data_IF_300245347978
#
_entry.id   IF_300245347978
#
_cell.length_a   1.000
_cell.length_b   1.000
_cell.length_c   1.000
_cell.angle_alpha   90.00
_cell.angle_beta   90.00
_cell.angle_gamma   90.00
#
_symmetry.space_group_name_H-M   'P 1'
#
loop_
_entity.id
_entity.type
_entity.pdbx_description
1 polymer ?
#
# COMPACT_ATOMS: atom_id res chain seq x y z
N UNK A 1 -29.40 -15.56 -6.56
CA UNK A 1 -28.97 -15.93 -5.00
C UNK A 1 -27.61 -14.29 -4.76
N UNK A 2 -28.16 -13.70 -4.08
CA UNK A 2 -26.75 -13.12 -3.69
C UNK A 2 -25.54 -13.64 -3.42
N UNK A 3 -24.37 -12.98 -3.95
CA UNK A 3 -23.34 -13.30 -3.82
C UNK A 3 -22.09 -13.51 -2.92
N UNK A 4 -21.92 -14.19 -2.25
CA UNK A 4 -21.00 -13.67 -0.76
C UNK A 4 -19.83 -13.70 -0.96
N UNK A 5 -19.18 -12.30 -0.22
CA UNK A 5 -18.05 -12.47 -0.38
C UNK A 5 -17.64 -11.98 1.06
N UNK A 6 -16.06 -13.08 1.28
CA UNK A 6 -15.71 -13.62 2.80
C UNK A 6 -14.13 -12.17 2.87
N UNK A 7 -14.41 -11.71 3.91
CA UNK A 7 -12.89 -10.24 4.02
C UNK A 7 -12.55 -11.27 5.21
N UNK A 8 -11.27 -11.82 4.94
CA UNK A 8 -10.48 -12.17 6.58
C UNK A 8 -9.52 -10.90 6.97
N UNK A 9 -9.60 -10.34 8.07
CA UNK A 9 -9.51 -8.96 8.23
C UNK A 9 -10.21 -7.92 8.39
N UNK A 10 -11.23 -7.64 9.05
CA UNK A 10 -12.28 -6.41 9.56
C UNK A 10 -11.52 -5.60 9.50
N UNK A 11 -9.75 -5.13 9.54
CA UNK A 11 -9.73 -3.85 10.20
C UNK A 11 -9.56 -2.78 9.54
N UNK A 12 -8.71 -1.69 9.29
CA UNK A 12 -8.99 -0.85 8.47
C UNK A 12 -9.42 -0.86 6.69
N UNK A 13 -8.26 -1.36 6.12
CA UNK A 13 -8.49 -1.52 4.85
C UNK A 13 -9.81 -2.49 4.79
N UNK A 14 -10.02 -3.41 5.41
CA UNK A 14 -10.91 -4.74 5.36
C UNK A 14 -12.30 -3.85 4.82
N UNK A 15 -12.94 -2.90 5.94
CA UNK A 15 -13.88 -2.31 6.22
C UNK A 15 -14.56 -1.16 5.10
N UNK A 16 -12.73 -0.25 5.35
CA UNK A 16 -13.29 1.34 4.86
C UNK A 16 -13.21 0.77 2.85
N UNK A 17 -12.16 -0.19 2.82
CA UNK A 17 -12.04 -0.61 1.27
C UNK A 17 -12.44 -1.58 0.63
N UNK A 18 -11.92 -2.98 1.01
CA UNK A 18 -12.03 -4.31 -0.20
C UNK A 18 -13.86 -4.47 0.29
N UNK A 19 -13.98 -4.60 1.71
CA UNK A 19 -15.72 -4.98 2.23
C UNK A 19 -16.80 -4.38 1.58
N UNK A 20 -16.30 -2.69 1.72
CA UNK A 20 -17.11 -1.65 1.37
C UNK A 20 -17.26 -1.99 -0.08
N UNK A 21 -16.39 -1.98 -1.47
CA UNK A 21 -15.80 -2.49 -2.36
C UNK A 21 -17.01 -3.19 -3.25
N UNK A 22 -16.92 -4.30 -2.31
CA UNK A 22 -17.53 -5.67 -2.36
C UNK A 22 -19.22 -5.68 -1.71
N UNK A 23 -19.89 -4.77 -1.00
CA UNK A 23 -20.68 -4.67 -0.81
C UNK A 23 -21.69 -3.54 -1.47
N UNK A 24 -21.00 -2.81 -1.72
CA UNK A 24 -21.93 -1.67 -2.86
C UNK A 24 -21.85 -2.57 -3.79
N UNK A 25 -21.13 -4.10 -4.26
CA UNK A 25 -22.03 -4.43 -5.90
C UNK A 25 -22.42 -5.35 -5.49
N UNK A 26 -23.54 -5.32 -4.27
CA UNK A 26 -24.29 -6.08 -3.55
C UNK A 26 -24.19 -7.55 -3.42
N UNK A 27 -22.45 -7.47 -2.92
CA UNK A 27 -22.68 -8.96 -2.16
C UNK A 27 -22.86 -8.82 -0.66
N UNK A 28 -23.14 -10.04 -0.27
CA UNK A 28 -23.36 -10.61 1.38
C UNK A 28 -21.85 -10.47 1.63
N UNK A 29 -21.61 -9.51 2.61
CA UNK A 29 -20.14 -9.57 3.02
C UNK A 29 -19.60 -10.28 4.30
N UNK A 30 -19.11 -11.56 4.95
CA UNK A 30 -18.60 -11.75 6.05
C UNK A 30 -17.32 -11.62 6.12
N UNK A 31 -16.77 -10.97 7.09
CA UNK A 31 -15.69 -10.82 7.88
C UNK A 31 -15.17 -11.59 8.42
N UNK A 32 -13.97 -12.03 8.84
CA UNK A 32 -13.54 -13.20 10.05
C UNK A 32 -12.20 -12.22 10.55
N UNK A 33 -12.54 -12.15 11.80
CA UNK A 33 -11.48 -11.70 12.48
C UNK A 33 -11.11 -12.05 14.10
N UNK A 34 -10.29 -11.31 14.99
CA UNK A 34 -9.99 -12.36 16.38
C UNK A 34 -10.92 -11.02 17.22
N UNK A 35 -10.99 -9.59 16.68
CA UNK A 35 -11.65 -8.83 17.59
C UNK A 35 -12.56 -8.82 17.78
N UNK A 36 -13.17 -9.62 19.32
CA UNK A 36 -14.38 -9.81 19.43
C UNK A 36 -15.88 -8.71 19.84
N UNK A 37 -14.84 -7.87 20.06
CA UNK A 37 -15.96 -6.32 20.12
C UNK A 37 -16.48 -5.99 18.87
N UNK A 38 -15.73 -6.22 17.84
CA UNK A 38 -16.01 -5.66 16.49
C UNK A 38 -17.06 -6.66 15.76
N UNK A 39 -17.00 -8.14 16.33
CA UNK A 39 -17.63 -8.82 15.53
C UNK A 39 -18.55 -8.85 16.12
N UNK A 40 -19.21 -9.05 17.68
CA UNK A 40 -20.51 -8.78 18.36
C UNK A 40 -21.14 -7.66 17.99
N UNK A 41 -20.55 -6.62 17.52
CA UNK A 41 -21.18 -5.24 17.34
C UNK A 41 -21.22 -4.95 16.05
N UNK A 42 -20.80 -6.27 14.59
CA UNK A 42 -20.76 -6.31 13.06
C UNK A 42 -22.40 -7.58 13.18
N UNK A 43 -22.61 -8.29 14.25
CA UNK A 43 -23.26 -9.29 14.17
C UNK A 43 -24.81 -8.84 14.98
N UNK A 44 -24.90 -7.54 15.91
CA UNK A 44 -25.86 -7.25 16.17
C UNK A 44 -26.82 -5.93 15.64
N UNK A 45 -25.80 -5.62 14.89
CA UNK A 45 -26.44 -4.13 13.55
C UNK A 45 -26.26 -4.55 12.21
N UNK A 46 -25.89 -5.55 11.76
CA UNK A 46 -25.94 -6.19 10.49
C UNK A 46 -25.50 -5.03 9.48
N UNK A 47 -24.45 -4.13 9.89
CA UNK A 47 -24.26 -2.86 9.20
C UNK A 47 -23.01 -1.89 9.85
N UNK A 48 -22.51 -0.95 8.80
CA UNK A 48 -21.46 -0.26 9.53
C UNK A 48 -21.25 0.91 8.86
N UNK A 49 -20.42 2.38 9.12
CA UNK A 49 -20.78 3.18 8.74
C UNK A 49 -19.12 3.28 8.32
N UNK A 50 -18.75 3.84 6.63
CA UNK A 50 -17.61 4.71 6.34
C UNK A 50 -17.78 6.15 5.99
N UNK A 51 -17.35 6.66 6.85
CA UNK A 51 -16.79 8.15 6.78
C UNK A 51 -15.66 8.66 5.66
N UNK A 52 -16.56 8.76 4.78
CA UNK A 52 -15.69 9.28 3.97
C UNK A 52 -15.08 10.85 3.92
N UNK A 53 -13.78 10.85 4.14
CA UNK A 53 -13.40 12.53 4.65
C UNK A 53 -12.31 12.94 3.49
N UNK A 54 -13.08 14.66 3.25
CA UNK A 54 -12.14 15.37 2.08
C UNK A 54 -12.10 16.67 3.10
N UNK A 55 -11.06 17.42 3.54
CA UNK A 55 -11.60 18.73 4.35
C UNK A 55 -12.34 18.65 4.95
N UNK A 56 -13.08 19.52 5.06
CA UNK A 56 -14.62 19.94 6.18
C UNK A 56 -15.81 19.19 5.63
N UNK A 57 -15.64 18.28 4.21
CA UNK A 57 -16.51 17.27 3.77
C UNK A 57 -16.42 16.04 4.53
N UNK A 58 -17.63 15.59 4.91
CA UNK A 58 -17.80 14.52 5.29
C UNK A 58 -18.85 13.36 4.79
N UNK A 59 -18.66 12.60 4.33
CA UNK A 59 -20.09 11.69 3.92
C UNK A 59 -20.12 10.76 4.31
N UNK A 60 -21.68 9.98 4.92
CA UNK A 60 -21.80 8.75 5.45
C UNK A 60 -22.02 8.12 4.08
N UNK A 61 -21.33 6.75 4.58
CA UNK A 61 -21.57 5.53 3.53
C UNK A 61 -21.85 4.24 4.33
N UNK A 62 -23.78 4.18 4.78
CA UNK A 62 -23.92 2.87 5.34
C UNK A 62 -23.43 1.82 4.45
N UNK A 63 -23.27 0.58 5.05
CA UNK A 63 -22.42 -0.63 4.38
C UNK A 63 -23.21 -1.79 5.19
N UNK A 64 -24.19 -2.59 4.62
CA UNK A 64 -25.36 -2.89 5.05
C UNK A 64 -25.16 -4.18 4.49
N UNK A 65 -25.84 -5.42 5.23
CA UNK A 65 -25.73 -7.10 4.60
C UNK A 65 -24.67 -7.06 4.91
N UNK A 66 -24.22 -7.15 5.92
CA UNK A 66 -22.60 -7.45 6.53
C UNK A 66 -23.21 -8.69 8.21
N UNK A 67 -22.22 -9.42 8.26
CA UNK A 67 -21.50 -10.43 9.32
C UNK A 67 -20.38 -10.56 9.90
N UNK A 68 -19.96 -11.19 11.03
CA UNK A 68 -18.33 -11.57 11.10
C UNK A 68 -18.42 -13.05 12.15
N UNK A 69 -17.35 -13.52 11.54
CA UNK A 69 -17.21 -14.83 12.17
C UNK A 69 -15.86 -14.93 12.67
N UNK A 70 -15.55 -15.27 13.99
CA UNK A 70 -14.44 -15.42 14.58
C UNK A 70 -13.35 -16.29 14.46
N UNK A 71 -12.00 -15.78 13.93
CA UNK A 71 -10.99 -16.54 13.56
C UNK A 71 -10.78 -18.13 14.04
N UNK A 72 -11.23 -18.01 15.17
CA UNK A 72 -11.11 -19.38 16.79
C UNK A 72 -11.90 -20.77 15.61
N UNK A 73 -13.33 -19.65 15.15
CA UNK A 73 -14.77 -20.73 15.06
C UNK A 73 -14.11 -21.24 13.29
N UNK A 74 -13.43 -22.54 13.10
CA UNK A 74 -12.97 -22.98 12.29
C UNK A 74 -14.32 -24.02 11.84
N UNK A 75 -15.20 -24.20 12.19
CA UNK A 75 -16.43 -24.40 11.84
C UNK A 75 -17.39 -23.49 10.53
N UNK A 76 -17.27 -22.44 11.54
CA UNK A 76 -17.70 -20.98 10.42
C UNK A 76 -17.06 -20.84 9.34
N UNK A 77 -15.44 -20.85 9.41
CA UNK A 77 -14.64 -20.48 8.84
C UNK A 77 -14.80 -21.03 7.25
N UNK A 78 -14.96 -22.34 7.57
CA UNK A 78 -15.26 -23.33 6.31
C UNK A 78 -16.40 -23.76 5.33
N UNK A 79 -17.30 -22.95 6.27
CA UNK A 79 -18.64 -22.65 5.92
C UNK A 79 -18.35 -21.62 5.22
N UNK A 80 -18.22 -20.46 5.72
CA UNK A 80 -18.24 -19.58 5.12
C UNK A 80 -17.21 -19.32 3.68
N UNK A 81 -16.15 -19.53 4.20
CA UNK A 81 -15.25 -19.89 2.51
C UNK A 81 -15.76 -21.03 1.79
N UNK A 82 -16.12 -22.34 2.22
CA UNK A 82 -16.80 -23.29 1.78
C UNK A 82 -18.19 -22.87 0.20
N UNK A 83 -18.67 -22.05 0.93
CA UNK A 83 -19.78 -21.48 0.36
C UNK A 83 -19.63 -19.80 -0.58
N UNK A 84 -18.28 -18.99 -0.25
CA UNK A 84 -18.28 -17.93 -0.76
C UNK A 84 -17.83 -17.82 -2.46
N UNK A 85 -17.88 -17.02 -3.02
CA UNK A 85 -17.48 -16.55 -4.75
C UNK A 85 -16.20 -15.93 -4.68
N UNK A 86 -15.97 -15.33 -3.72
CA UNK A 86 -14.51 -14.61 -3.49
C UNK A 86 -14.31 -14.28 -2.55
N UNK A 87 -12.76 -14.30 -2.38
CA UNK A 87 -12.27 -13.45 -0.93
C UNK A 87 -11.10 -12.69 -0.90
N UNK A 88 -10.74 -11.79 -0.15
CA UNK A 88 -10.23 -11.16 0.52
C UNK A 88 -9.74 -10.99 1.53
N UNK A 89 -7.91 -10.71 1.69
CA UNK A 89 -7.50 -10.90 2.53
C UNK A 89 -6.70 -9.67 3.24
N UNK A 90 -6.90 -8.79 4.00
CA UNK A 90 -6.11 -8.19 4.41
C UNK A 90 -5.60 -7.80 6.31
N UNK A 91 -4.62 -8.63 6.36
CA UNK A 91 -4.55 -8.98 8.28
C UNK A 91 -2.66 -8.49 8.48
N UNK A 92 -2.36 -7.92 7.41
CA UNK A 92 -0.87 -7.72 7.32
C UNK A 92 -0.08 -8.11 7.21
N UNK A 93 1.26 -8.33 6.75
CA UNK A 93 2.48 -9.37 6.40
C UNK A 93 2.28 -10.30 7.79
N UNK A 94 3.07 -9.49 8.87
CA UNK A 94 3.15 -10.74 10.04
C UNK A 94 1.67 -11.24 10.30
N UNK A 95 0.46 -10.96 10.51
CA UNK A 95 -0.75 -12.07 10.85
C UNK A 95 -0.30 -13.60 9.55
N UNK A 96 -0.04 -13.37 8.61
CA UNK A 96 -0.34 -14.49 7.48
C UNK A 96 0.23 -15.97 8.14
N UNK A 97 1.12 -15.78 8.69
CA UNK A 97 1.80 -16.92 9.06
C UNK A 97 0.41 -17.94 10.46
N UNK A 98 0.12 -16.82 10.91
CA UNK A 98 -1.28 -17.00 12.07
C UNK A 98 -2.29 -17.56 11.14
N UNK A 99 -2.72 -17.33 10.13
CA UNK A 99 -3.95 -17.85 9.59
C UNK A 99 -3.93 -18.76 8.55
N UNK A 100 -2.20 -18.95 8.08
CA UNK A 100 -2.20 -19.76 6.96
C UNK A 100 -2.66 -21.57 7.32
N UNK A 101 -2.86 -21.92 8.44
CA UNK A 101 -3.21 -23.16 8.42
C UNK A 101 -4.31 -23.55 8.74
N UNK A 102 -5.48 -22.44 9.23
CA UNK A 102 -7.10 -22.32 9.59
C UNK A 102 -7.64 -22.19 7.90
N UNK A 103 -6.94 -21.35 7.06
CA UNK A 103 -7.37 -20.78 5.26
C UNK A 103 -7.40 -22.01 5.15
N UNK A 104 -5.62 -22.48 4.43
CA UNK A 104 -5.26 -24.12 4.17
C UNK A 104 -6.37 -25.20 4.56
N UNK A 105 -6.93 -25.18 6.27
CA UNK A 105 -8.00 -26.29 6.59
C UNK A 105 -8.93 -25.49 4.91
N UNK A 106 -9.77 -24.66 5.58
CA UNK A 106 -10.90 -24.35 4.89
C UNK A 106 -10.98 -24.46 3.19
N UNK A 107 -9.85 -23.72 2.58
CA UNK A 107 -9.24 -24.45 1.45
C UNK A 107 -9.15 -26.17 0.79
N UNK A 108 -8.79 -26.49 1.61
CA UNK A 108 -9.05 -28.41 1.58
C UNK A 108 -10.64 -28.83 1.70
N UNK A 109 -11.14 -28.46 2.67
CA UNK A 109 -12.52 -28.64 3.07
C UNK A 109 -13.91 -28.48 1.33
N UNK A 110 -13.34 -27.09 1.17
CA UNK A 110 -14.25 -27.01 -0.27
C UNK A 110 -13.48 -27.46 -1.23
N UNK A 111 -12.35 -27.88 -1.48
CA UNK A 111 -11.70 -28.76 -2.78
C UNK A 111 -12.49 -30.00 -2.86
N UNK A 112 -12.59 -30.69 -1.66
CA UNK A 112 -13.07 -31.82 -1.45
C UNK A 112 -14.89 -32.38 -1.47
N UNK A 113 -14.89 -30.82 -1.12
CA UNK A 113 -16.87 -30.77 -1.70
C UNK A 113 -16.98 -30.39 -2.95
N UNK A 114 -15.96 -29.58 -3.95
CA UNK A 114 -16.30 -29.44 -5.18
C UNK A 114 -14.84 -29.19 -5.53
N UNK A 115 -13.99 -30.06 -6.46
CA UNK A 115 -13.09 -30.04 -7.42
C UNK A 115 -13.17 -28.79 -8.36
N UNK A 116 -14.36 -28.73 -9.09
CA UNK A 116 -14.25 -27.71 -9.91
C UNK A 116 -14.65 -26.09 -9.85
N UNK A 117 -15.02 -26.21 -8.01
CA UNK A 117 -14.83 -24.59 -8.23
C UNK A 117 -14.09 -24.04 -7.24
N UNK A 118 -12.94 -23.10 -8.11
CA UNK A 118 -11.48 -22.74 -7.76
C UNK A 118 -12.19 -21.59 -6.79
N UNK A 119 -11.29 -21.22 -5.79
CA UNK A 119 -11.46 -19.92 -4.84
C UNK A 119 -9.98 -18.36 -5.58
N UNK A 120 -11.03 -17.90 -5.90
CA UNK A 120 -10.23 -16.45 -6.17
C UNK A 120 -9.65 -15.79 -4.48
N UNK A 121 -8.31 -15.71 -4.46
CA UNK A 121 -8.39 -14.73 -3.24
C UNK A 121 -7.67 -13.30 -4.05
N UNK A 122 -7.76 -12.20 -3.09
CA UNK A 122 -7.84 -11.10 -3.43
C UNK A 122 -6.91 -10.23 -2.24
N UNK A 123 -5.43 -10.34 -2.18
CA UNK A 123 -4.31 -9.74 -1.86
C UNK A 123 -4.10 -8.79 -1.56
N UNK A 124 -5.16 -7.92 -0.46
CA UNK A 124 -5.05 -6.75 -0.26
C UNK A 124 -4.09 -6.21 0.85
N UNK A 125 -2.69 -6.36 0.72
CA UNK A 125 -1.67 -6.79 1.80
C UNK A 125 -0.23 -5.81 1.06
N UNK A 126 0.47 -5.03 1.73
CA UNK A 126 1.45 -4.21 1.25
C UNK A 126 2.67 -5.56 1.27
N UNK A 127 2.82 -6.33 0.43
CA UNK A 127 3.59 -7.61 0.43
C UNK A 127 4.28 -7.53 -0.93
N UNK A 128 5.79 -7.49 -0.85
CA UNK A 128 6.35 -7.75 -2.39
C UNK A 128 6.14 -9.24 -2.73
N UNK A 129 6.04 -9.84 -3.96
CA UNK A 129 5.96 -11.04 -4.50
C UNK A 129 4.89 -11.96 -3.38
N UNK A 130 3.71 -11.17 -2.87
CA UNK A 130 2.25 -11.52 -2.30
C UNK A 130 1.84 -13.31 -2.88
N UNK A 131 1.87 -13.46 -3.89
CA UNK A 131 1.11 -15.01 -4.63
C UNK A 131 2.09 -15.42 -4.00
N UNK A 132 3.57 -15.37 -4.57
CA UNK A 132 4.66 -16.47 -3.69
C UNK A 132 4.35 -16.48 -2.74
N UNK A 133 4.85 -15.50 -1.69
CA UNK A 133 4.50 -15.86 0.20
C UNK A 133 3.65 -16.19 0.28
N UNK A 134 2.33 -15.86 0.03
CA UNK A 134 1.30 -16.55 0.46
C UNK A 134 1.11 -18.55 0.26
N UNK A 135 1.37 -18.74 -1.30
CA UNK A 135 1.56 -19.76 -1.82
C UNK A 135 2.39 -20.64 -1.16
N UNK A 136 3.90 -20.08 -0.42
CA UNK A 136 4.83 -21.02 0.02
C UNK A 136 4.14 -21.03 1.92
N UNK A 137 3.18 -20.39 2.79
CA UNK A 137 2.47 -20.63 3.88
C UNK A 137 1.52 -21.55 3.73
N UNK A 138 0.43 -21.55 2.65
CA UNK A 138 -0.39 -22.43 2.58
C UNK A 138 -0.25 -23.99 2.21
N UNK A 139 1.14 -24.09 1.36
CA UNK A 139 1.56 -25.55 0.81
C UNK A 139 2.02 -26.30 1.93
N UNK A 140 2.27 -25.62 3.45
CA UNK A 140 3.01 -26.40 4.54
C UNK A 140 1.86 -27.20 5.37
N UNK A 141 0.61 -26.69 5.12
CA UNK A 141 -0.47 -27.43 5.52
C UNK A 141 -2.07 -28.17 4.59
N UNK A 142 -1.39 -27.81 3.29
CA UNK A 142 -2.66 -28.54 2.49
C UNK A 142 -1.78 -30.20 1.86
N UNK A 143 -2.91 -30.99 1.43
CA UNK A 143 -1.76 -32.37 0.98
C UNK A 143 -0.75 -32.28 -0.17
N UNK A 144 0.20 -33.09 -0.28
CA UNK A 144 1.04 -33.39 -1.41
C UNK A 144 0.75 -33.02 -2.73
N UNK A 145 -0.68 -33.74 -2.88
CA UNK A 145 -1.11 -33.90 -3.87
C UNK A 145 -1.99 -32.63 -4.22
N UNK A 146 -2.54 -31.80 -3.72
CA UNK A 146 -3.41 -30.46 -3.30
C UNK A 146 -3.01 -29.70 -4.63
N UNK A 147 -3.76 -29.71 -5.84
CA UNK A 147 -3.79 -29.00 -7.08
C UNK A 147 -3.59 -27.47 -7.13
N UNK A 148 -2.77 -27.03 -5.52
CA UNK A 148 -3.08 -25.53 -5.44
C UNK A 148 -2.83 -23.87 -6.63
N UNK A 149 -1.96 -24.39 -7.63
CA UNK A 149 -2.11 -22.99 -8.61
C UNK A 149 -3.28 -23.42 -9.67
N UNK A 150 -3.64 -24.27 -9.54
CA UNK A 150 -4.87 -25.08 -10.43
C UNK A 150 -6.35 -24.36 -9.91
N UNK A 151 -6.12 -24.78 -8.27
CA UNK A 151 -7.54 -24.15 -7.76
C UNK A 151 -7.60 -23.22 -7.00
N UNK A 152 -6.07 -22.51 -6.67
CA UNK A 152 -6.53 -21.15 -5.50
C UNK A 152 -5.80 -20.11 -6.73
N UNK A 153 -6.91 -18.93 -6.88
CA UNK A 153 -6.36 -18.13 -7.31
C UNK A 153 -5.99 -16.60 -6.88
N UNK A 154 -4.78 -16.63 -6.65
CA UNK A 154 -4.03 -15.39 -5.73
C UNK A 154 -3.79 -14.13 -6.60
N UNK A 155 -4.84 -13.65 -6.25
CA UNK A 155 -4.21 -11.94 -6.74
C UNK A 155 -4.03 -11.06 -6.12
N UNK A 156 -3.37 -10.25 -6.29
CA UNK A 156 -2.37 -9.17 -5.94
C UNK A 156 -2.75 -7.60 -6.32
N UNK A 157 -2.71 -7.35 -5.18
CA UNK A 157 -3.41 -5.65 -5.40
C UNK A 157 -2.43 -4.43 -5.43
N UNK A 158 -2.80 -3.71 -5.90
CA UNK A 158 -2.17 -2.20 -5.68
C UNK A 158 -3.30 -1.08 -4.83
N UNK A 159 -3.17 -1.27 -3.53
CA UNK A 159 -3.84 -0.05 -2.97
C UNK A 159 -3.60 0.97 -2.15
N UNK A 160 -4.25 2.18 -2.88
CA UNK A 160 -3.69 3.74 -2.77
C UNK A 160 -4.71 4.53 -1.79
N UNK A 161 -5.78 3.41 -0.93
CA UNK A 161 -6.04 4.23 -0.05
C UNK A 161 -5.54 4.39 0.78
N UNK A 162 -5.87 6.04 1.44
CA UNK A 162 -5.08 6.64 2.61
C UNK A 162 -6.27 6.61 3.77
N UNK A 163 -6.03 6.28 4.87
CA UNK A 163 -6.64 6.12 5.93
C UNK A 163 -6.41 6.87 6.95
N UNK A 164 -6.96 7.63 8.00
CA UNK A 164 -5.90 8.97 9.19
C UNK A 164 -6.05 7.58 10.05
N UNK A 165 -5.23 8.22 10.94
CA UNK A 165 -5.61 7.57 12.37
C UNK A 165 -6.93 7.61 12.89
N UNK A 166 -7.60 6.44 13.39
CA UNK A 166 -8.88 6.25 13.53
C UNK A 166 -9.36 6.97 15.14
N UNK A 167 -10.17 7.46 15.21
CA UNK A 167 -10.56 8.85 16.79
C UNK A 167 -12.18 8.07 16.83
N UNK A 168 -12.31 7.61 18.13
CA UNK A 168 -13.40 7.27 18.51
C UNK A 168 -13.90 6.16 19.54
N UNK A 169 -14.64 5.81 19.65
CA UNK A 169 -14.91 4.58 20.30
C UNK A 169 -15.79 3.50 19.86
N UNK A 170 -16.63 3.82 18.75
CA UNK A 170 -17.83 2.76 18.33
C UNK A 170 -16.79 1.96 16.95
N UNK A 171 -16.70 0.65 17.39
CA UNK A 171 -16.57 0.22 16.15
C UNK A 171 -16.91 -0.43 14.76
N UNK A 172 -18.15 0.03 14.75
CA UNK A 172 -18.98 0.45 13.37
C UNK A 172 -18.88 1.93 12.54
N UNK A 173 -17.82 2.35 13.32
CA UNK A 173 -17.59 3.84 12.35
C UNK A 173 -16.36 3.23 11.96
N UNK A 174 -15.63 4.17 10.67
CA UNK A 174 -14.26 4.40 9.97
C UNK A 174 -14.42 4.89 8.79
N UNK A 175 -12.77 6.03 9.60
CA UNK A 175 -12.82 7.32 8.61
C UNK A 175 -11.68 6.73 7.59
N UNK A 176 -12.41 7.33 6.36
CA UNK A 176 -11.14 6.79 5.28
C UNK A 176 -11.18 8.04 4.03
N UNK A 177 -10.64 8.19 3.16
CA UNK A 177 -10.82 9.23 2.06
C UNK A 177 -12.26 8.61 1.12
N UNK A 178 -12.35 9.41 0.12
CA UNK A 178 -13.23 8.49 -0.68
C UNK A 178 -12.55 8.06 -1.71
N UNK A 179 -11.63 7.67 -2.01
CA UNK A 179 -10.87 6.71 -3.29
C UNK A 179 -11.04 5.08 -3.01
N UNK A 180 -11.70 4.95 -3.65
CA UNK A 180 -12.31 3.45 -3.91
C UNK A 180 -11.79 2.62 -5.51
N UNK A 181 -10.54 3.00 -5.89
CA UNK A 181 -10.28 2.10 -7.16
C UNK A 181 -8.83 0.55 -6.57
N UNK A 182 -9.45 -0.34 -6.68
CA UNK A 182 -8.96 -1.58 -6.15
C UNK A 182 -8.63 -1.90 -7.31
N UNK A 183 -7.43 -1.38 -7.65
CA UNK A 183 -6.06 -2.29 -8.70
C UNK A 183 -6.07 -3.77 -8.37
N UNK A 184 -6.30 -4.48 -9.04
CA UNK A 184 -6.29 -6.06 -9.11
C UNK A 184 -5.57 -6.75 -10.46
N UNK A 185 -4.84 -7.93 -9.92
CA UNK A 185 -4.02 -8.83 -11.09
C UNK A 185 -4.77 -9.56 -12.32
N UNK A 186 -5.31 -9.18 -13.24
CA UNK A 186 -5.99 -10.05 -13.92
C UNK A 186 -5.64 -10.95 -14.50
N UNK A 187 -4.08 -11.26 -14.34
CA UNK A 187 -3.85 -13.00 -14.57
C UNK A 187 -3.52 -13.23 -13.30
N UNK A 188 -3.78 -13.30 -12.26
CA UNK A 188 -4.43 -13.80 -10.73
C UNK A 188 -5.15 -14.70 -10.88
N UNK A 189 -6.72 -14.29 -11.47
CA UNK A 189 -8.09 -15.24 -11.32
C UNK A 189 -8.36 -16.39 -11.89
N UNK A 190 -8.60 -17.16 -11.30
CA UNK A 190 -9.33 -18.38 -12.01
C UNK A 190 -10.59 -18.82 -12.86
N UNK A 191 -11.23 -17.84 -11.58
CA UNK A 191 -12.97 -17.52 -12.41
C UNK A 191 -12.93 -16.24 -13.00
N UNK A 192 -14.47 -15.91 -13.71
CA UNK A 192 -14.44 -14.93 -14.45
C UNK A 192 -14.85 -13.86 -13.54
N UNK A 193 -13.61 -12.69 -13.66
CA UNK A 193 -13.91 -11.11 -13.15
C UNK A 193 -14.88 -10.83 -12.54
N UNK A 194 -15.29 -10.58 -11.32
CA UNK A 194 -16.19 -10.14 -10.88
C UNK A 194 -16.90 -8.51 -11.49
N UNK A 195 -18.17 -8.52 -11.89
CA UNK A 195 -18.21 -6.99 -12.64
C UNK A 195 -18.87 -6.54 -11.37
N UNK A 196 -17.00 -5.69 -10.52
CA UNK A 196 -17.39 -4.42 -9.55
C UNK A 196 -17.12 -3.09 -10.24
N UNK A 197 -17.83 -2.14 -9.93
CA UNK A 197 -17.55 -0.81 -10.27
C UNK A 197 -16.53 -0.29 -9.86
N UNK A 198 -15.82 -0.54 -8.72
CA UNK A 198 -14.71 -0.09 -8.20
C UNK A 198 -13.13 -1.30 -8.31
N UNK A 199 -13.52 -2.14 -8.99
CA UNK A 199 -12.50 -3.23 -9.42
C UNK A 199 -11.78 -2.81 -10.64
N UNK A 200 -10.86 -3.16 -10.85
CA UNK A 200 -9.41 -2.53 -11.92
C UNK A 200 -8.95 -3.95 -12.38
N UNK A 201 -9.25 -4.46 -13.32
CA UNK A 201 -8.52 -5.50 -13.79
C UNK A 201 -7.40 -5.30 -14.38
N UNK A 202 -5.94 -5.97 -14.16
CA UNK A 202 -4.78 -4.62 -14.82
C UNK A 202 -3.37 -5.90 -15.00
N UNK A 203 -3.13 -5.82 -16.12
CA UNK A 203 -1.85 -6.42 -16.45
C UNK A 203 -0.70 -5.39 -17.20
N UNK A 204 0.66 -5.50 -16.56
CA UNK A 204 1.16 -6.47 -15.92
C UNK A 204 0.91 -6.26 -14.76
N UNK A 205 0.78 -6.47 -13.39
CA UNK A 205 0.69 -5.72 -12.34
C UNK A 205 1.40 -5.18 -11.54
N UNK A 206 2.80 -5.46 -11.75
CA UNK A 206 4.48 -5.17 -11.59
C UNK A 206 3.93 -3.20 -11.85
N UNK A 207 3.60 -3.27 -13.03
CA UNK A 207 3.68 -1.64 -13.39
C UNK A 207 2.81 -0.54 -12.72
N UNK A 208 1.65 -1.12 -12.15
CA UNK A 208 0.95 -0.87 -11.27
C UNK A 208 1.30 -0.77 -9.45
N UNK A 209 2.32 -1.60 -8.99
CA UNK A 209 3.24 -1.76 -7.94
C UNK A 209 4.15 -0.55 -7.81
N UNK A 210 4.91 -0.42 -9.50
CA UNK A 210 5.61 0.44 -9.89
C UNK A 210 4.95 2.21 -9.79
N UNK A 211 3.99 2.47 -10.08
CA UNK A 211 3.50 3.51 -10.23
C UNK A 211 2.64 3.69 -8.71
N UNK A 212 2.25 2.93 -7.78
CA UNK A 212 2.36 3.28 -6.20
C UNK A 212 3.41 3.81 -5.55
N UNK A 213 4.62 2.76 -5.80
CA UNK A 213 5.72 3.04 -5.10
C UNK A 213 6.54 4.17 -5.32
N UNK A 214 6.34 4.60 -6.87
CA UNK A 214 7.49 5.84 -7.16
C UNK A 214 6.71 6.54 -7.55
N UNK A 215 5.29 6.98 -7.23
CA UNK A 215 4.24 8.47 -7.74
C UNK A 215 4.24 8.02 -6.01
N UNK A 216 3.28 7.70 -6.06
CA UNK A 216 2.48 7.88 -4.76
C UNK A 216 3.21 8.07 -3.48
N UNK A 217 3.50 6.96 -3.50
CA UNK A 217 4.73 6.80 -1.92
C UNK A 217 5.89 7.82 -1.74
N UNK A 218 6.64 7.89 -3.26
CA UNK A 218 7.73 8.70 -3.56
C UNK A 218 7.25 9.98 -3.24
N UNK A 219 6.17 10.59 -4.08
CA UNK A 219 5.41 11.96 -3.81
C UNK A 219 5.02 12.24 -2.99
N UNK A 220 4.79 11.22 -1.95
CA UNK A 220 4.05 11.83 -0.56
C UNK A 220 5.63 12.12 0.75
N UNK A 221 6.11 10.84 0.44
CA UNK A 221 7.92 10.91 1.06
C UNK A 221 8.71 12.88 0.77
N UNK A 222 8.93 13.04 -0.45
CA UNK A 222 9.05 14.19 -0.96
C UNK A 222 8.51 15.35 -0.49
N UNK A 223 7.34 15.50 -0.14
CA UNK A 223 6.11 16.61 0.27
C UNK A 223 6.64 16.35 2.00
N UNK A 224 6.83 15.55 2.48
CA UNK A 224 7.42 15.18 4.32
C UNK A 224 8.42 15.99 4.64
N UNK A 225 9.72 15.39 3.30
CA UNK A 225 11.20 15.63 3.24
C UNK A 225 11.07 17.72 2.88
N UNK A 226 10.64 17.92 1.86
CA UNK A 226 11.03 19.23 1.79
C UNK A 226 10.25 20.34 2.45
N UNK A 227 8.64 19.62 2.75
CA UNK A 227 7.72 20.73 4.24
C UNK A 227 8.89 20.86 5.13
N UNK A 228 9.34 19.67 5.59
CA UNK A 228 9.99 19.42 6.92
C UNK A 228 11.17 20.39 7.10
N UNK A 229 11.95 20.21 6.06
CA UNK A 229 13.08 21.50 5.31
C UNK A 229 12.81 22.89 5.41
N UNK A 230 11.51 22.98 4.81
CA UNK A 230 11.14 24.40 4.66
C UNK A 230 10.35 25.22 5.76
N UNK A 231 9.60 24.56 6.15
CA UNK A 231 8.26 24.57 7.39
C UNK A 231 8.93 23.52 8.33
N UNK A 232 10.11 23.71 9.44
CA UNK A 232 10.17 22.87 10.24
C UNK A 232 9.13 22.91 11.43
N UNK A 233 8.73 23.92 12.08
CA UNK A 233 7.75 24.08 12.80
C UNK A 233 6.07 23.46 12.47
N UNK A 234 5.49 23.13 11.32
CA UNK A 234 4.20 22.77 10.74
C UNK A 234 4.83 20.73 11.37
N UNK A 235 3.13 20.77 11.79
CA UNK A 235 2.71 19.53 11.71
C UNK A 235 2.39 18.36 10.62
N UNK A 236 1.64 19.14 9.66
CA UNK A 236 0.94 18.37 8.85
C UNK A 236 1.38 18.33 7.35
N UNK A 237 1.00 17.39 6.91
CA UNK A 237 1.67 17.92 4.98
C UNK A 237 0.57 18.58 4.52
N UNK A 238 -0.77 18.43 4.48
CA UNK A 238 -1.65 19.63 4.24
C UNK A 238 -1.23 20.76 4.41
N UNK A 239 -0.53 20.91 5.42
CA UNK A 239 -0.20 22.64 5.65
C UNK A 239 0.79 22.74 4.51
N UNK A 240 2.05 22.24 4.69
CA UNK A 240 2.71 22.55 3.82
C UNK A 240 2.99 22.62 2.39
N UNK A 241 1.70 21.81 1.83
CA UNK A 241 1.19 21.50 0.57
C UNK A 241 0.43 22.99 0.49
N UNK A 242 0.08 23.82 1.34
CA UNK A 242 -0.62 24.95 0.88
C UNK A 242 0.44 26.27 0.24
N UNK A 243 1.66 26.22 0.48
CA UNK A 243 2.44 26.80 -0.32
C UNK A 243 2.34 26.05 -2.04
N UNK A 244 1.66 26.85 -2.51
CA UNK A 244 2.11 26.63 -3.87
C UNK A 244 3.38 26.56 -4.82
N UNK A 245 4.57 27.31 -3.80
CA UNK A 245 6.36 26.83 -4.62
C UNK A 245 6.35 25.47 -4.20
N UNK A 246 6.35 24.96 -3.25
CA UNK A 246 6.86 23.66 -2.81
C UNK A 246 5.81 22.51 -3.60
N UNK A 247 4.72 22.71 -3.41
CA UNK A 247 3.52 22.02 -3.98
C UNK A 247 3.86 21.92 -6.00
N UNK A 248 4.44 23.06 -6.05
CA UNK A 248 4.44 22.61 -7.52
C UNK A 248 6.27 21.98 -7.50
N UNK A 249 7.34 22.13 -6.96
CA UNK A 249 8.13 21.36 -6.53
C UNK A 249 7.80 19.80 -6.06
N UNK A 250 7.32 19.63 -5.44
CA UNK A 250 6.52 18.49 -5.41
C UNK A 250 5.97 17.39 -7.12
N UNK A 251 5.32 18.26 -7.38
CA UNK A 251 4.20 18.09 -9.08
C UNK A 251 5.67 17.44 -9.62
N UNK A 252 6.80 18.35 -9.82
CA UNK A 252 7.59 18.66 -10.72
C UNK A 252 8.65 17.14 -10.53
N UNK A 253 8.75 17.25 -9.41
CA UNK A 253 9.94 15.87 -8.69
C UNK A 253 8.60 14.04 -8.95
N UNK A 254 7.75 14.32 -8.95
CA UNK A 254 6.55 13.31 -9.10
C UNK A 254 6.49 13.04 -11.18
N UNK A 255 6.68 14.72 -11.84
CA UNK A 255 6.91 14.04 -13.46
C UNK A 255 8.03 13.76 -13.72
N UNK A 256 8.91 13.29 -12.96
CA UNK A 256 10.74 12.99 -13.10
C UNK A 256 10.29 11.52 -13.23
N UNK A 257 9.04 11.04 -11.94
CA UNK A 257 8.86 9.81 -11.96
C UNK A 257 8.29 9.32 -13.12
N UNK A 258 6.96 9.94 -13.62
CA UNK A 258 6.22 9.67 -14.50
C UNK A 258 6.56 9.48 -15.98
N UNK A 259 7.74 9.87 -15.91
CA UNK A 259 8.57 9.81 -17.44
C UNK A 259 9.19 8.56 -17.47
N UNK A 260 9.96 8.10 -16.27
CA UNK A 260 10.79 6.71 -16.01
C UNK A 260 9.63 5.68 -16.16
N UNK A 261 8.68 6.08 -15.48
CA UNK A 261 7.58 5.07 -16.02
C UNK A 261 6.93 4.56 -17.04
N UNK A 262 7.01 5.77 -17.31
CA UNK A 262 6.35 5.59 -19.43
C UNK A 262 7.11 4.94 -19.92
N UNK A 263 8.32 5.03 -19.89
CA UNK A 263 9.66 4.52 -20.18
C UNK A 263 10.06 2.82 -19.85
N UNK A 264 9.56 2.39 -18.61
CA UNK A 264 9.84 1.51 -17.84
C UNK A 264 8.84 0.41 -18.28
N UNK A 265 7.33 0.76 -18.86
CA UNK A 265 6.39 -0.20 -18.58
C UNK A 265 5.52 0.87 -19.66
N UNK A 266 6.07 0.54 -20.89
CA UNK A 266 6.03 1.12 -22.11
C UNK A 266 4.81 0.24 -22.43
N UNK A 267 3.41 1.20 -23.24
CA UNK A 267 2.24 0.79 -23.69
C UNK A 267 1.20 0.27 -22.17
N UNK A 268 1.60 0.38 -20.91
CA UNK A 268 0.53 0.31 -19.69
C UNK A 268 0.12 1.88 -19.50
N UNK A 269 0.97 2.71 -19.46
CA UNK A 269 0.67 4.10 -19.02
C UNK A 269 0.78 5.34 -20.13
N UNK A 270 -0.38 6.20 -20.58
CA UNK A 270 -0.33 7.00 -21.19
C UNK A 270 0.83 8.20 -20.07
N UNK A 271 1.04 9.25 -20.57
CA UNK A 271 1.85 10.30 -20.23
C UNK A 271 0.31 11.29 -19.44
N UNK A 272 -1.17 11.28 -20.13
CA UNK A 272 -1.76 12.07 -19.39
C UNK A 272 -2.63 11.43 -18.58
N UNK A 273 -2.76 9.72 -18.43
CA UNK A 273 -3.20 9.22 -16.65
C UNK A 273 -2.58 9.44 -16.19
N UNK A 274 -1.04 9.44 -16.28
CA UNK A 274 0.02 9.69 -15.02
C UNK A 274 -0.18 10.85 -14.33
N UNK A 275 0.14 12.18 -15.40
CA UNK A 275 -0.14 13.59 -14.98
C UNK A 275 -1.81 13.54 -13.92
N UNK A 276 -2.90 12.76 -14.70
CA UNK A 276 -4.15 13.30 -13.96
C UNK A 276 -3.87 12.37 -12.89
N UNK A 277 -3.32 11.51 -12.04
CA UNK A 277 -2.94 10.48 -11.17
C UNK A 277 -2.39 11.33 -10.38
N UNK A 278 -0.86 12.18 -11.18
CA UNK A 278 -0.29 13.08 -9.76
C UNK A 278 -1.12 13.88 -9.79
N UNK A 279 -2.05 14.70 -10.24
CA UNK A 279 -2.59 15.72 -9.41
C UNK A 279 -3.73 15.36 -8.97
N UNK A 280 -4.58 14.00 -9.22
CA UNK A 280 -4.89 13.27 -7.69
C UNK A 280 -4.67 13.20 -6.28
N UNK A 281 -3.02 12.67 -6.42
CA UNK A 281 -2.52 12.23 -5.45
C UNK A 281 -2.18 13.53 -5.11
N UNK A 282 -1.65 14.67 -5.54
CA UNK A 282 -1.54 16.35 -4.66
C UNK A 282 -2.61 16.99 -4.08
N UNK A 283 -3.77 16.59 -4.85
CA UNK A 283 -5.26 17.07 -4.00
C UNK A 283 -5.35 16.07 -3.00
N UNK A 284 -5.09 15.03 -2.82
CA UNK A 284 -5.38 13.72 -1.44
C UNK A 284 -4.45 14.11 -0.80
N UNK A 285 -3.05 14.77 -0.90
CA UNK A 285 -2.21 15.08 0.23
C UNK A 285 -2.28 16.40 0.76
N UNK A 286 -3.02 17.13 -0.06
CA UNK A 286 -3.95 18.43 1.14
C UNK A 286 -4.88 18.38 1.55
N UNK A 287 -5.47 17.18 1.60
CA UNK A 287 -6.30 16.29 2.22
C UNK A 287 -6.27 16.92 4.11
N UNK A 288 -7.01 18.08 4.56
CA UNK A 288 -6.63 18.24 6.20
C UNK A 288 -7.14 17.09 7.01
N UNK A 289 -8.09 16.95 6.68
CA UNK A 289 -9.05 15.35 7.62
C UNK A 289 -8.26 14.04 7.29
N UNK A 290 -6.98 14.02 6.63
CA UNK A 290 -6.56 12.98 7.22
C UNK A 290 -5.60 12.96 8.00
N UNK A 291 -5.31 14.17 8.88
CA UNK A 291 -4.53 14.25 9.68
C UNK A 291 -2.84 13.95 9.44
N UNK A 292 -2.15 13.74 8.12
CA UNK A 292 -0.86 13.18 7.83
C UNK A 292 0.00 13.75 8.20
N UNK A 293 0.60 13.56 9.46
CA UNK A 293 1.53 14.28 10.22
C UNK A 293 2.93 14.14 9.26
N UNK A 294 3.98 15.08 8.85
CA UNK A 294 5.10 15.15 8.23
C UNK A 294 6.34 13.95 8.98
N UNK A 295 5.88 14.01 10.40
CA UNK A 295 6.94 12.87 10.79
C UNK A 295 6.42 11.38 10.42
N UNK A 296 5.29 11.17 10.77
CA UNK A 296 4.67 10.10 10.03
C UNK A 296 5.05 9.45 8.41
N UNK A 297 4.79 10.54 7.77
CA UNK A 297 4.61 10.36 6.30
C UNK A 297 6.37 10.22 6.13
N UNK A 298 7.44 11.01 6.88
CA UNK A 298 8.89 10.94 6.56
C UNK A 298 9.65 9.69 7.65
N UNK A 299 8.98 9.90 8.28
CA UNK A 299 9.96 8.45 9.19
C UNK A 299 10.68 7.01 8.51
N UNK A 300 10.99 6.25 9.08
CA UNK A 300 11.40 5.01 8.50
C UNK A 300 12.45 4.96 7.31
N UNK A 301 13.64 6.02 7.69
CA UNK A 301 14.60 6.12 6.87
C UNK A 301 15.32 4.91 5.69
N UNK A 302 15.47 3.90 6.93
CA UNK A 302 16.13 2.81 6.53
C UNK A 302 15.98 2.42 5.29
N UNK A 303 14.47 1.94 5.26
CA UNK A 303 13.34 1.30 4.23
C UNK A 303 13.24 2.37 2.66
N UNK A 304 13.25 3.83 3.42
CA UNK A 304 12.58 4.79 2.35
C UNK A 304 13.42 5.17 1.23
N UNK A 305 14.98 4.84 2.19
CA UNK A 305 16.08 5.56 1.33
C UNK A 305 17.11 4.44 0.76
N UNK A 306 16.62 2.62 1.23
CA UNK A 306 16.69 1.40 0.54
C UNK A 306 16.63 1.62 -1.12
N UNK A 307 17.77 0.84 -1.78
CA UNK A 307 17.62 0.56 -3.31
C UNK A 307 16.47 0.17 -4.02
N UNK A 308 15.54 -0.72 -3.17
CA UNK A 308 14.34 -1.61 -3.94
C UNK A 308 13.25 0.11 -3.12
N UNK A 309 13.57 0.54 -2.33
CA UNK A 309 12.48 1.63 -2.24
C UNK A 309 11.63 3.04 -2.98
N UNK A 310 11.09 3.49 -2.43
CA UNK A 310 10.46 4.82 -3.16
C UNK A 310 11.21 5.73 -4.23
N UNK A 311 12.46 5.89 -3.32
CA UNK A 311 13.39 7.18 -3.92
C UNK A 311 14.41 6.57 -4.67
N UNK A 312 15.79 5.71 -4.11
CA UNK A 312 16.85 4.99 -4.63
C UNK A 312 16.50 4.06 -5.88
N UNK A 313 15.25 3.38 -5.67
CA UNK A 313 14.92 2.76 -6.65
C UNK A 313 14.59 3.16 -8.04
N UNK A 314 13.76 4.16 -7.92
CA UNK A 314 13.35 5.20 -9.27
C UNK A 314 14.58 5.76 -9.97
N UNK A 315 15.30 6.57 -8.63
CA UNK A 315 17.05 7.28 -9.25
C UNK A 315 17.41 5.98 -10.35
N UNK A 316 17.33 4.60 -9.54
CA UNK A 316 18.44 3.39 -10.28
C UNK A 316 17.73 3.17 -11.78
N UNK A 317 16.16 3.08 -11.60
CA UNK A 317 15.68 3.22 -13.01
C UNK A 317 15.89 3.88 -13.56
N UNK A 318 15.78 5.60 -13.81
CA UNK A 318 16.09 6.45 -14.13
C UNK A 318 17.98 6.82 -15.25
N UNK A 319 18.74 6.59 -14.14
CA UNK A 319 20.18 6.22 -14.16
C UNK A 319 20.17 5.69 -15.32
N UNK A 320 19.61 4.23 -15.35
CA UNK A 320 19.63 3.42 -16.11
C UNK A 320 19.00 3.47 -17.56
N UNK A 321 18.14 4.71 -17.51
CA UNK A 321 17.29 4.77 -18.85
C UNK A 321 17.78 6.13 -19.14
N UNK A 322 18.75 6.89 -18.54
CA UNK A 322 19.49 8.14 -19.14
C UNK A 322 18.23 8.79 -19.07
N UNK A 323 17.54 9.00 -18.15
CA UNK A 323 16.60 10.09 -17.72
C UNK A 323 16.58 10.69 -16.63
N UNK A 324 16.23 11.92 -16.50
CA UNK A 324 16.70 12.86 -15.62
C UNK A 324 15.86 12.63 -14.09
N UNK A 325 16.09 12.55 -12.93
CA UNK A 325 16.14 12.45 -11.67
C UNK A 325 16.59 13.35 -10.58
N UNK A 326 17.06 14.49 -11.01
CA UNK A 326 17.79 15.36 -10.11
C UNK A 326 17.10 15.93 -8.84
N UNK A 327 15.52 15.94 -9.33
CA UNK A 327 14.76 16.83 -7.94
C UNK A 327 14.45 15.62 -7.33
N UNK A 328 14.03 14.28 -7.57
CA UNK A 328 14.25 13.20 -6.80
C UNK A 328 15.36 13.28 -6.07
N UNK A 329 16.79 12.92 -6.48
CA UNK A 329 18.29 12.88 -6.27
C UNK A 329 18.23 14.05 -4.80
N UNK A 330 17.71 15.47 -5.30
CA UNK A 330 17.44 16.49 -4.22
C UNK A 330 16.40 15.83 -2.74
N UNK A 331 15.26 15.52 -2.83
CA UNK A 331 14.64 14.68 -2.17
C UNK A 331 15.63 14.10 -1.37
N UNK A 332 15.71 12.58 -2.22
CA UNK A 332 16.73 12.16 -1.22
C UNK A 332 17.70 12.93 -0.72
N UNK A 333 18.63 13.55 -0.93
CA UNK A 333 19.69 14.39 0.00
C UNK A 333 18.80 15.09 1.32
N UNK A 334 17.59 15.60 1.02
CA UNK A 334 17.02 16.61 2.38
C UNK A 334 16.43 15.43 2.93
N UNK A 335 16.32 14.20 2.86
CA UNK A 335 16.14 13.13 3.29
C UNK A 335 16.77 12.58 4.73
N UNK A 336 18.28 12.67 4.20
CA UNK A 336 19.13 11.90 5.07
C UNK A 336 19.21 12.67 6.31
N UNK A 337 19.26 14.02 6.17
CA UNK A 337 18.69 15.29 7.12
C UNK A 337 17.44 15.16 7.89
N UNK A 338 16.52 14.49 7.53
CA UNK A 338 14.98 14.35 7.97
C UNK A 338 15.36 14.03 9.72
N UNK A 339 14.59 15.18 9.94
CA UNK A 339 14.41 15.45 11.86
C UNK A 339 13.67 15.38 12.47
N UNK A 340 12.44 15.70 11.73
CA UNK A 340 10.76 15.63 12.42
C UNK A 340 10.28 15.17 13.72
N UNK A 341 9.88 15.42 14.12
CA UNK A 341 9.17 14.87 16.00
C UNK A 341 8.10 14.71 15.93
N UNK A 342 7.56 13.38 16.91
CA UNK A 342 6.15 12.89 16.53
C UNK A 342 5.59 13.83 18.05
N UNK A 343 4.57 13.58 18.19
CA UNK A 343 3.75 14.64 18.73
C UNK A 343 4.11 14.63 20.51
N UNK A 344 5.36 13.73 20.73
CA UNK A 344 5.95 14.38 22.14
C UNK A 344 6.84 14.99 22.14
N UNK A 345 7.59 15.11 20.63
CA UNK A 345 8.98 15.86 20.93
C UNK A 345 9.68 15.04 20.89
N UNK A 346 9.47 13.82 20.37
CA UNK A 346 10.50 12.30 19.89
C UNK A 346 11.02 12.12 18.56
N UNK A 347 12.08 11.76 18.12
CA UNK A 347 12.81 11.37 16.97
C UNK A 347 12.54 9.92 16.77
N UNK A 348 12.05 9.44 15.57
CA UNK A 348 12.06 7.95 15.61
C UNK A 348 13.25 7.23 15.70
N UNK A 349 12.85 6.34 16.73
CA UNK A 349 14.32 5.66 17.26
C UNK A 349 15.39 4.85 16.38
N UNK A 350 14.65 4.41 14.99
CA UNK A 350 15.53 3.58 14.51
C UNK A 350 16.19 4.49 13.07
N UNK A 351 15.16 5.96 13.02
CA UNK A 351 16.02 7.16 12.44
C UNK A 351 16.90 7.92 12.54
N UNK A 352 17.20 8.19 14.02
CA UNK A 352 18.00 8.42 14.93
C UNK A 352 19.47 7.65 14.62
N UNK A 353 19.17 6.25 15.03
CA UNK A 353 20.18 5.57 15.08
C UNK A 353 21.40 4.95 13.41
N UNK A 354 20.55 5.40 13.03
CA UNK A 354 20.69 5.19 11.35
C UNK A 354 21.30 6.31 10.61
N UNK A 355 21.12 7.67 10.68
CA UNK A 355 21.65 8.91 10.80
C UNK A 355 22.92 8.94 11.88
N UNK A 356 23.17 8.89 12.68
CA UNK A 356 24.33 8.53 13.81
C UNK A 356 25.14 7.44 12.62
N UNK A 357 24.53 6.47 12.09
CA UNK A 357 25.80 5.48 11.43
C UNK A 357 26.11 6.34 10.77
N UNK A 358 25.97 7.52 10.00
CA UNK A 358 25.89 7.85 8.67
C UNK A 358 27.20 8.96 8.92
N UNK A 359 27.23 9.47 10.52
CA UNK A 359 28.14 10.53 10.60
C UNK A 359 29.55 10.31 10.69
N UNK A 360 30.13 11.17 10.03
CA UNK A 360 31.48 11.64 9.73
C UNK A 360 32.05 11.12 8.09
N UNK A 361 30.93 10.04 7.42
CA UNK A 361 31.16 9.97 6.17
C UNK A 361 30.79 10.82 5.24
N UNK A 362 31.56 10.92 4.00
CA UNK A 362 31.58 11.43 2.43
C UNK A 362 30.43 11.38 2.31
N UNK A 363 29.88 11.90 1.64
CA UNK A 363 28.87 11.75 0.70
C UNK A 363 28.66 10.74 -0.17
N UNK A 364 29.36 10.60 -0.55
CA UNK A 364 29.31 9.06 -1.46
C UNK A 364 29.26 8.08 -0.28
N UNK A 365 29.85 7.98 0.59
CA UNK A 365 30.03 7.04 1.14
C UNK A 365 28.21 6.64 2.13
N UNK A 366 27.95 7.90 2.62
CA UNK A 366 26.62 8.57 3.42
C UNK A 366 25.40 7.31 1.88
N UNK A 367 25.44 7.98 0.67
CA UNK A 367 24.48 7.08 0.01
C UNK A 367 24.69 5.58 -0.33
N UNK A 368 25.81 5.29 -0.62
CA UNK A 368 25.92 3.72 -0.37
C UNK A 368 25.63 3.19 0.65
N UNK A 369 25.73 3.74 1.55
CA UNK A 369 25.00 2.74 3.00
C UNK A 369 23.80 3.24 3.04
N UNK A 370 23.14 4.44 3.07
CA UNK A 370 21.72 4.52 3.01
C UNK A 370 20.77 3.70 2.21
N UNK A 371 21.22 3.98 1.09
CA UNK A 371 20.71 3.17 0.03
C UNK A 371 21.12 1.71 0.01
N UNK A 372 21.48 0.94 1.04
CA UNK A 372 22.05 -0.45 1.41
C UNK A 372 22.73 -0.75 0.19
N UNK A 373 23.50 -0.30 -0.78
CA UNK A 373 24.43 -0.45 -1.92
C UNK A 373 24.53 -1.98 -1.91
N UNK A 374 25.38 -2.68 -0.88
CA UNK A 374 25.82 -3.51 -0.63
C UNK A 374 25.11 -4.93 -0.79
N UNK A 375 24.44 -5.10 -0.43
CA UNK A 375 23.30 -6.11 -1.24
C UNK A 375 22.32 -5.86 -2.06
N UNK A 376 22.74 -4.63 -2.62
CA UNK A 376 22.18 -4.11 -4.01
C UNK A 376 22.75 -5.55 -5.67
N UNK A 377 22.04 -6.34 -6.31
CA UNK A 377 22.09 -6.58 -7.55
C UNK A 377 22.73 -6.03 -8.10
N UNK A 378 22.69 -5.01 -8.51
CA UNK A 378 23.50 -3.59 -9.61
C UNK A 378 24.59 -3.39 -9.68
N UNK A 379 25.56 -3.20 -10.61
CA UNK A 379 26.95 -2.73 -11.09
C UNK A 379 27.20 -2.22 -10.11
N UNK A 380 28.57 -2.21 -9.54
CA UNK A 380 29.61 -0.78 -8.87
C UNK A 380 29.15 0.40 -9.92
N UNK A 381 29.47 0.36 -11.11
CA UNK A 381 29.43 1.52 -12.01
C UNK A 381 28.30 2.22 -12.35
N UNK A 382 27.20 1.73 -12.24
CA UNK A 382 25.67 2.34 -12.22
C UNK A 382 25.38 3.13 -10.73
N UNK A 383 26.24 2.35 -9.88
CA UNK A 383 26.45 3.40 -8.26
C UNK A 383 27.28 4.79 -8.51
N UNK A 384 28.34 4.09 -9.44
CA UNK A 384 29.36 5.42 -9.26
C UNK A 384 29.19 6.63 -9.75
N UNK A 385 27.98 6.00 -11.12
CA UNK A 385 27.29 7.03 -12.35
C UNK A 385 26.31 7.85 -11.15
N UNK A 386 25.57 7.18 -10.44
CA UNK A 386 24.43 7.77 -9.79
C UNK A 386 25.54 8.40 -8.42
N UNK A 387 26.04 8.72 -7.51
CA UNK A 387 27.18 8.97 -6.73
C UNK A 387 27.66 10.37 -6.98
N UNK A 388 28.32 9.93 -8.32
CA UNK A 388 28.70 11.63 -8.80
C UNK A 388 27.79 12.37 -9.17
N UNK A 389 26.81 12.10 -10.22
CA UNK A 389 25.74 12.74 -9.81
C UNK A 389 24.85 13.46 -8.48
N UNK A 390 25.08 12.70 -7.46
CA UNK A 390 24.98 13.24 -6.50
C UNK A 390 25.49 14.56 -5.78
N UNK A 391 27.03 14.18 -6.04
CA UNK A 391 27.72 15.45 -5.32
C UNK A 391 27.73 16.08 -6.58
N UNK A 392 27.13 16.19 -7.60
CA UNK A 392 26.88 17.25 -8.57
C UNK A 392 25.95 18.49 -7.72
N UNK A 393 24.97 17.37 -7.76
CA UNK A 393 23.72 18.11 -7.11
C UNK A 393 24.04 18.56 -5.50
N UNK A 394 24.76 18.32 -5.21
CA UNK A 394 25.06 19.16 -3.85
C UNK A 394 25.85 20.10 -3.52
N UNK A 395 26.33 20.29 -4.66
CA UNK A 395 27.77 22.12 -4.94
C UNK A 395 26.44 23.10 -5.19
N UNK A 396 25.48 22.65 -5.85
CA UNK A 396 24.62 23.69 -6.44
C UNK A 396 23.49 24.19 -5.24
N UNK A 397 23.49 23.57 -4.05
CA UNK A 397 22.81 24.51 -2.95
C UNK A 397 23.78 24.36 -1.80
#
# INVERSE_FOLDING_TARGET
MEKLFVQWGGGNIGRSFVGQVFARASYKVTFIDIDERLISALNAKGEYVVETVFNDAVELIPIKGVNAINANDQEAVNQAIGNCALMGVSVGKNVWPHIAKQLATAINERYKADKNAPLDIILAENIHNGAAFVTSLLQQYLPPDFPLKGYVGLIETSIGKMVPIQSGSDPLIIRAEPHNDLFVNREGFLNPIPAVADLRPVAPMEAYVDRKLYIHNMGHATAAYWGFQKYPEREFIADVLGDEALLDRVRQTMGQSTAILCQLHKGVFTKEELNDHVEDLLSRFKNQALGDSIFRVGRDLPRKLHWEDRLMGIIVKGEALNLPWDLIGEAYLVALEFKALDGNGKREARDQQFQESLEGLSLREKIYKASGWSTSPHPQSLFDSIANKFEALSSTH
#
